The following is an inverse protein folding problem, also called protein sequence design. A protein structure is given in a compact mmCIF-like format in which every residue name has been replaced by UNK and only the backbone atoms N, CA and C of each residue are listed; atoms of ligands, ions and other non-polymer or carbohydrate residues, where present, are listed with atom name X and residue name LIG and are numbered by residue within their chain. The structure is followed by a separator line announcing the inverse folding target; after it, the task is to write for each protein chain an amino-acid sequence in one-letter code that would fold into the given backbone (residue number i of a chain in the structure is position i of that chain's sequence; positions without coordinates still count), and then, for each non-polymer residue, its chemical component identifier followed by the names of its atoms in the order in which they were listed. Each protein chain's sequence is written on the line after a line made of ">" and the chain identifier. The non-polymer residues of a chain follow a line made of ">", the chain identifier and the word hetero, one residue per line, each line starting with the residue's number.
data_IF_878851884667
#
_entry.id   IF_878851884667
#
_cell.length_a   1.000
_cell.length_b   1.000
_cell.length_c   1.000
_cell.angle_alpha   90.00
_cell.angle_beta   90.00
_cell.angle_gamma   90.00
#
_symmetry.space_group_name_H-M   'P 1'
#
loop_
_entity.id
_entity.type
_entity.pdbx_description
1 polymer ?
#
# COMPACT_ATOMS: atom_id res chain seq x y z
N UNK A 1 20.13 -3.54 21.29
CA UNK A 1 20.13 -3.62 19.89
C UNK A 1 19.07 -4.99 19.00
N UNK A 2 18.53 -5.30 19.84
CA UNK A 2 17.21 -6.34 19.63
C UNK A 2 16.26 -5.31 19.42
N UNK A 3 16.17 -4.46 19.43
CA UNK A 3 14.52 -3.45 19.51
C UNK A 3 15.04 -2.62 18.00
N UNK A 4 16.23 -2.39 17.79
CA UNK A 4 16.60 -1.48 16.70
C UNK A 4 16.12 -2.37 15.69
N UNK A 5 16.52 -3.78 15.15
CA UNK A 5 16.60 -5.14 14.60
C UNK A 5 15.35 -5.09 14.36
N UNK A 6 14.46 -5.04 15.78
CA UNK A 6 12.77 -5.49 15.14
C UNK A 6 12.57 -4.41 14.34
N UNK A 7 12.35 -3.11 14.54
CA UNK A 7 11.90 -2.02 14.51
C UNK A 7 12.43 -1.93 13.11
N UNK A 8 14.15 -1.42 12.82
CA UNK A 8 14.18 -1.95 11.17
C UNK A 8 13.74 -3.28 10.36
N UNK A 9 13.71 -4.25 11.01
CA UNK A 9 12.88 -5.34 10.14
C UNK A 9 11.46 -4.88 9.49
N UNK A 10 10.72 -4.39 10.69
CA UNK A 10 9.22 -4.20 10.55
C UNK A 10 8.95 -3.10 9.65
N UNK A 11 10.13 -1.66 9.40
CA UNK A 11 9.47 -1.15 8.47
C UNK A 11 10.41 -1.64 6.94
N UNK A 12 11.51 -2.26 6.74
CA UNK A 12 11.82 -3.14 5.63
C UNK A 12 10.85 -3.75 4.90
N UNK A 13 10.16 -4.86 5.94
CA UNK A 13 9.31 -5.69 5.71
C UNK A 13 7.81 -5.25 5.05
N UNK A 14 7.35 -3.85 6.19
CA UNK A 14 6.61 -3.44 5.16
C UNK A 14 6.35 -2.61 4.23
N UNK A 15 7.73 -1.90 3.53
CA UNK A 15 7.93 -1.72 2.57
C UNK A 15 8.12 -2.54 1.33
N UNK A 16 8.02 -3.92 1.74
CA UNK A 16 8.69 -5.30 0.57
C UNK A 16 7.16 -5.85 0.15
N UNK A 17 6.68 -5.85 1.42
CA UNK A 17 4.97 -6.01 1.08
C UNK A 17 4.17 -5.28 0.43
N UNK A 18 4.22 -4.08 0.79
CA UNK A 18 3.66 -3.05 -0.25
C UNK A 18 3.76 -2.98 -2.04
N UNK A 19 5.52 -3.07 -2.11
CA UNK A 19 5.70 -3.36 -3.33
C UNK A 19 5.65 -4.47 -3.93
N UNK A 20 5.53 -5.80 -3.41
CA UNK A 20 4.85 -6.64 -4.16
C UNK A 20 3.04 -6.92 -4.20
N UNK A 21 2.44 -5.84 -3.63
CA UNK A 21 0.83 -5.12 -3.93
C UNK A 21 0.71 -4.82 -5.10
N UNK A 22 1.61 -4.33 -5.94
CA UNK A 22 1.86 -3.40 -7.05
C UNK A 22 2.15 -4.51 -8.10
N UNK A 23 2.55 -5.53 -7.60
CA UNK A 23 3.14 -6.27 -8.75
C UNK A 23 1.98 -7.38 -9.35
N UNK A 24 2.13 -8.29 -10.32
CA UNK A 24 1.16 -9.01 -10.92
C UNK A 24 1.37 -10.37 -10.72
N UNK A 25 0.42 -11.31 -10.40
CA UNK A 25 0.64 -12.33 -9.53
C UNK A 25 1.98 -12.88 -10.55
N UNK A 26 1.94 -13.22 -11.34
CA UNK A 26 2.92 -13.57 -12.82
C UNK A 26 4.22 -13.20 -12.46
N UNK A 27 4.47 -11.89 -11.66
CA UNK A 27 6.24 -11.70 -11.48
C UNK A 27 6.14 -11.82 -10.10
N UNK A 28 5.26 -12.02 -9.20
CA UNK A 28 5.68 -12.67 -7.58
C UNK A 28 5.84 -14.02 -7.76
N UNK A 29 6.91 -14.43 -6.20
CA UNK A 29 7.35 -15.58 -5.93
C UNK A 29 5.91 -16.53 -5.43
N UNK A 30 5.77 -17.51 -5.78
CA UNK A 30 4.40 -18.49 -5.74
C UNK A 30 3.91 -18.60 -3.79
N UNK A 31 5.16 -18.01 -3.32
CA UNK A 31 4.77 -18.15 -1.61
C UNK A 31 3.95 -16.90 -1.46
N UNK A 32 4.68 -15.45 -2.11
CA UNK A 32 4.18 -14.24 -1.98
C UNK A 32 2.66 -14.38 -2.48
N UNK A 33 2.26 -14.77 -3.78
CA UNK A 33 1.50 -14.96 -4.42
C UNK A 33 0.39 -15.96 -3.26
N UNK A 34 0.01 -16.69 -2.65
CA UNK A 34 -0.34 -18.10 -1.87
C UNK A 34 -0.27 -17.23 -0.26
N UNK A 35 0.82 -15.94 -0.20
CA UNK A 35 -0.14 -15.36 1.50
C UNK A 35 -0.84 -13.88 1.06
N UNK A 36 -0.31 -13.55 -0.57
CA UNK A 36 -1.87 -12.31 -0.46
C UNK A 36 -3.00 -12.84 -1.35
N UNK A 37 -3.19 -14.68 -1.38
CA UNK A 37 -4.40 -15.04 -1.68
C UNK A 37 -5.12 -15.15 -0.09
N UNK A 38 -4.08 -15.71 0.76
CA UNK A 38 -4.81 -15.92 1.69
C UNK A 38 -5.13 -15.20 3.16
N UNK A 39 -4.63 -13.69 2.55
CA UNK A 39 -4.92 -12.42 3.32
C UNK A 39 -4.07 -12.02 4.42
N UNK A 40 -2.94 -12.62 4.64
CA UNK A 40 -1.74 -12.43 5.06
C UNK A 40 -0.93 -11.41 4.91
N UNK A 41 -0.45 -11.32 3.43
CA UNK A 41 -0.01 -10.13 2.52
C UNK A 41 -1.39 -9.15 2.25
N UNK A 42 -1.29 -7.86 2.32
CA UNK A 42 -2.06 -7.44 1.07
C UNK A 42 -2.53 -7.39 0.22
N UNK A 43 -3.33 -7.98 -0.59
CA UNK A 43 -3.57 -8.20 -2.11
C UNK A 43 -3.49 -6.86 -3.04
N UNK A 44 -2.80 -7.06 -4.23
CA UNK A 44 -3.05 -6.54 -5.24
C UNK A 44 -4.42 -5.36 -5.45
N UNK A 45 -5.31 -6.13 -5.22
CA UNK A 45 -6.85 -5.58 -5.63
C UNK A 45 -6.68 -4.55 -4.43
N UNK A 46 -6.49 -4.93 -3.24
CA UNK A 46 -6.85 -3.96 -1.77
C UNK A 46 -6.09 -2.79 -1.94
N UNK A 47 -4.56 -3.21 -2.30
CA UNK A 47 -3.74 -1.86 -2.83
C UNK A 47 -4.02 -0.78 -3.77
N UNK A 48 -4.74 -1.50 -4.88
CA UNK A 48 -4.82 -0.69 -6.31
C UNK A 48 -6.65 -0.27 -5.84
N UNK A 49 -7.08 -0.51 -4.75
CA UNK A 49 -8.15 0.06 -4.58
C UNK A 49 -7.91 1.83 -3.84
N UNK A 50 -6.91 1.43 -2.65
CA UNK A 50 -6.31 3.04 -2.23
C UNK A 50 -5.67 4.16 -3.26
N UNK A 51 -5.65 3.39 -4.29
CA UNK A 51 -4.90 4.35 -5.65
C UNK A 51 -5.62 4.76 -6.55
N UNK A 52 -7.37 4.45 -5.78
CA UNK A 52 -8.17 5.18 -7.11
C UNK A 52 -9.23 6.20 -6.31
N UNK A 53 -10.05 6.53 -6.25
CA UNK A 53 -10.87 7.76 -5.83
C UNK A 53 -11.86 6.87 -5.17
N UNK A 54 -11.98 7.36 -3.79
CA UNK A 54 -11.88 8.34 -2.99
C UNK A 54 -10.82 8.58 -2.26
N UNK A 55 -9.63 8.20 -2.48
CA UNK A 55 -8.33 7.84 -1.85
C UNK A 55 -7.92 7.62 -0.62
N UNK A 56 -9.25 7.78 0.24
CA UNK A 56 -9.35 7.62 1.46
C UNK A 56 -9.66 6.24 2.29
N UNK A 57 -9.51 5.30 1.65
CA UNK A 57 -9.61 3.47 2.13
C UNK A 57 -8.34 2.49 2.23
N UNK A 58 -8.28 1.69 2.59
CA UNK A 58 -7.44 0.32 2.03
C UNK A 58 -5.82 1.19 2.50
N UNK A 59 -5.96 2.09 3.78
CA UNK A 59 -4.54 2.38 4.38
C UNK A 59 -3.44 1.25 4.66
N UNK A 60 -3.86 0.59 5.16
CA UNK A 60 -3.36 -0.38 5.78
C UNK A 60 -2.39 -1.68 4.64
N UNK A 61 -1.05 -1.36 4.59
CA UNK A 61 0.00 -1.48 3.69
C UNK A 61 0.61 -3.03 3.35
N UNK A 62 0.35 -3.82 4.85
CA UNK A 62 1.24 -4.85 5.20
C UNK A 62 0.14 -6.10 5.29
N UNK A 63 -0.62 -6.42 6.17
CA UNK A 63 -2.05 -7.49 5.44
C UNK A 63 -3.17 -7.01 5.09
N UNK A 64 -3.51 -5.41 5.13
CA UNK A 64 -4.46 -5.11 4.97
C UNK A 64 -5.70 -5.78 5.47
N UNK A 65 -5.83 -6.68 6.27
CA UNK A 65 -7.11 -7.58 7.68
C UNK A 65 -7.70 -6.47 8.28
N UNK A 66 -7.02 -5.70 8.65
CA UNK A 66 -7.86 -4.40 9.31
C UNK A 66 -8.21 -2.90 8.40
N UNK A 67 -8.41 -2.96 7.14
CA UNK A 67 -8.80 -2.28 6.46
C UNK A 67 -10.70 -2.12 6.62
N UNK A 68 -10.93 -2.96 6.31
CA UNK A 68 -12.38 -3.40 6.48
C UNK A 68 -13.28 -2.48 7.19
N UNK A 69 -12.36 -3.23 8.48
CA UNK A 69 -12.90 -2.47 9.86
C UNK A 69 -12.69 -1.05 9.89
N UNK A 70 -11.70 -0.18 9.73
CA UNK A 70 -10.77 1.04 9.53
C UNK A 70 -11.81 1.63 8.64
N UNK A 71 -11.91 1.52 7.80
CA UNK A 71 -12.66 1.88 6.33
C UNK A 71 -14.01 2.28 6.68
N UNK A 72 -14.85 1.23 7.36
CA UNK A 72 -16.13 0.92 7.80
C UNK A 72 -16.59 1.82 9.04
N UNK A 73 -15.74 2.35 9.68
CA UNK A 73 -15.77 3.23 10.93
C UNK A 73 -14.71 4.63 10.26
N UNK A 74 -14.51 5.03 9.10
CA UNK A 74 -13.44 6.21 8.57
C UNK A 74 -12.86 6.71 9.88
N UNK A 75 -11.98 5.51 10.50
CA UNK A 75 -10.73 5.72 11.54
C UNK A 75 -9.71 6.60 10.77
N UNK A 76 -9.18 6.62 9.54
CA UNK A 76 -7.70 7.60 8.96
C UNK A 76 -9.26 9.07 8.69
N UNK A 77 -10.32 8.51 7.74
CA UNK A 77 -10.52 9.93 7.61
C UNK A 77 -10.69 10.80 8.70
N UNK A 78 -11.46 10.42 9.81
CA UNK A 78 -11.06 11.29 11.53
C UNK A 78 -10.11 11.20 11.51
N UNK A 79 -9.02 10.73 11.68
CA UNK A 79 -7.53 11.35 11.91
C UNK A 79 -7.13 12.24 11.05
N UNK A 80 -7.22 12.25 9.85
CA UNK A 80 -7.08 13.44 8.75
C UNK A 80 -7.71 14.73 8.63
N UNK A 81 -8.78 14.68 9.43
CA UNK A 81 -9.76 15.50 9.96
C UNK A 81 -9.27 16.17 10.99
N UNK A 82 -8.64 15.72 11.91
CA UNK A 82 -7.98 16.12 13.36
C UNK A 82 -6.64 17.17 12.95
N UNK A 83 -5.83 16.31 12.16
CA UNK A 83 -4.83 16.65 11.27
C UNK A 83 -4.90 18.34 10.78
N UNK A 84 -5.65 18.28 10.14
CA UNK A 84 -6.27 19.37 9.12
C UNK A 84 -6.69 20.63 10.43
N UNK A 85 -7.61 20.24 11.32
CA UNK A 85 -7.96 21.32 12.02
C UNK A 85 -7.15 21.90 13.28
N UNK A 86 -6.01 21.30 13.84
CA UNK A 86 -5.15 20.87 14.46
C UNK A 86 -3.67 21.65 13.79
N UNK A 87 -3.44 21.52 12.60
CA UNK A 87 -2.11 22.11 12.31
C UNK A 87 -2.08 22.52 10.50
N UNK A 88 -3.53 22.58 10.50
CA UNK A 88 -4.11 23.40 9.10
C UNK A 88 -3.56 22.51 7.48
N UNK A 89 -3.00 21.16 7.77
CA UNK A 89 -2.19 20.36 6.80
C UNK A 89 -3.51 19.53 6.14
N UNK A 90 -3.57 20.02 4.71
CA UNK A 90 -4.51 19.89 4.16
C UNK A 90 -3.78 17.86 3.84
N UNK A 91 -4.66 16.71 4.23
CA UNK A 91 -4.47 15.48 3.78
C UNK A 91 -4.36 15.42 2.27
N UNK A 92 -3.39 14.42 1.92
CA UNK A 92 -2.86 14.33 0.46
C UNK A 92 -4.36 13.49 -0.25
N UNK A 93 -5.27 12.92 0.69
CA UNK A 93 -6.24 11.87 0.13
C UNK A 93 -7.75 12.85 -0.61
N UNK A 94 -7.51 14.29 -0.25
CA UNK A 94 -8.42 15.07 -0.46
C UNK A 94 -8.15 15.65 -2.00
N UNK A 95 -7.52 15.28 -2.70
CA UNK A 95 -6.53 15.60 -3.69
C UNK A 95 -6.54 15.08 -4.98
N UNK A 96 -6.69 15.32 -6.12
CA UNK A 96 -6.15 14.53 -7.30
C UNK A 96 -4.54 14.30 -7.24
N UNK A 97 -4.39 12.86 -7.09
CA UNK A 97 -2.81 12.75 -7.43
C UNK A 97 -2.13 13.55 -8.92
N UNK A 98 -1.57 14.17 -8.12
CA UNK A 98 -0.40 15.16 -9.94
C UNK A 98 0.00 14.24 -10.30
N UNK A 99 0.27 14.56 -11.95
CA UNK A 99 0.51 13.27 -12.63
C UNK A 99 1.93 13.68 -12.90
N UNK A 100 2.89 14.84 -12.34
CA UNK A 100 3.87 15.03 -12.02
C UNK A 100 4.86 14.00 -11.91
N UNK A 101 4.24 12.83 -11.07
CA UNK A 101 4.67 11.50 -10.86
C UNK A 101 3.79 10.21 -11.34
N UNK A 102 4.38 9.75 -12.36
CA UNK A 102 3.96 8.29 -13.03
C UNK A 102 5.03 7.07 -12.54
N UNK A 103 4.34 6.69 -11.79
CA UNK A 103 4.94 4.94 -11.38
C UNK A 103 5.42 4.69 -12.50
N UNK A 104 6.07 4.08 -13.14
CA UNK A 104 6.44 3.05 -14.68
C UNK A 104 5.99 1.96 -14.37
N UNK A 105 5.17 1.90 -15.08
CA UNK A 105 4.83 0.22 -15.23
C UNK A 105 6.31 -0.43 -15.98
N UNK A 106 7.04 -1.40 -15.39
CA UNK A 106 7.54 -2.32 -15.24
C UNK A 106 6.99 -3.06 -16.25
N UNK A 107 6.53 -3.34 -17.75
CA UNK A 107 6.43 -3.72 -18.99
C UNK A 107 7.75 -3.66 -19.99
N UNK A 108 8.95 -3.83 -19.61
CA UNK A 108 9.72 -3.78 -20.55
C UNK A 108 10.19 -5.48 -20.85
N UNK A 109 9.85 -6.13 -22.22
CA UNK A 109 10.12 -7.36 -22.50
C UNK A 109 11.91 -7.42 -22.86
N UNK A 110 12.26 -8.23 -21.76
CA UNK A 110 13.66 -8.11 -21.71
C UNK A 110 13.84 -9.04 -22.91
N UNK A 111 14.40 -8.46 -24.13
CA UNK A 111 14.82 -9.38 -25.55
C UNK A 111 16.37 -10.26 -25.25
N UNK A 112 16.34 -11.54 -24.92
CA UNK A 112 17.63 -11.91 -24.83
C UNK A 112 18.20 -11.67 -26.21
N UNK A 113 19.12 -11.56 -26.56
CA UNK A 113 19.60 -11.06 -27.73
C UNK A 113 20.91 -12.22 -27.70
N UNK A 114 20.71 -13.45 -28.46
CA UNK A 114 21.73 -14.77 -28.54
C UNK A 114 22.89 -13.66 -29.33
#
# INVERSE_FOLDING_TARGET
>A
MGFVGMASGCIMFSQQFHAWAHGTKSKLPAVVVALQDAGVLVSRSQHAAHHKQPYNNNYCIVSGVWNRFLDDHKVFEALEMVIYFKLGLRPRSWSEPNSDWTEEAEDSPVTYVT
#
